data_IF_911778020058
#
_entry.id   IF_911778020058
#
_cell.length_a   1.000
_cell.length_b   1.000
_cell.length_c   1.000
_cell.angle_alpha   90.00
_cell.angle_beta   90.00
_cell.angle_gamma   90.00
#
_symmetry.space_group_name_H-M   'P 1'
#
loop_
_entity.id
_entity.type
_entity.pdbx_description
1 polymer ?
#
# COMPACT_ATOMS: atom_id res chain seq x y z
N UNK A 1 12.13 52.97 -24.72
CA UNK A 1 11.99 52.39 -25.96
C UNK A 1 11.59 51.05 -24.92
N UNK A 2 10.38 50.30 -25.54
CA UNK A 2 9.66 49.57 -24.43
C UNK A 2 9.71 48.38 -24.14
N UNK A 3 9.06 48.01 -23.00
CA UNK A 3 9.08 47.02 -22.60
C UNK A 3 7.99 45.38 -23.14
N UNK A 4 7.96 44.48 -23.97
CA UNK A 4 7.53 43.59 -24.18
C UNK A 4 7.14 42.83 -22.92
N UNK A 5 5.47 42.82 -23.03
CA UNK A 5 4.79 41.92 -21.99
C UNK A 5 4.42 40.44 -21.95
N UNK A 6 4.39 39.77 -20.57
CA UNK A 6 3.91 38.98 -20.16
C UNK A 6 2.48 38.12 -21.07
N UNK A 7 2.42 37.27 -21.70
CA UNK A 7 1.29 36.42 -22.02
C UNK A 7 1.38 35.20 -21.27
N UNK A 8 -0.33 35.30 -20.20
CA UNK A 8 -0.18 34.33 -19.75
C UNK A 8 -0.86 33.22 -20.52
N UNK A 9 -0.43 32.13 -20.55
CA UNK A 9 -1.21 30.57 -21.25
C UNK A 9 -2.01 30.21 -20.57
N UNK A 10 -3.40 30.60 -20.76
CA UNK A 10 -4.46 29.42 -20.34
C UNK A 10 -4.72 27.84 -21.03
N UNK A 11 -4.10 27.32 -19.44
CA UNK A 11 -4.60 25.90 -19.93
C UNK A 11 -5.98 24.86 -19.40
N UNK A 12 -6.91 25.37 -20.68
CA UNK A 12 -7.64 24.01 -20.81
C UNK A 12 -7.24 22.60 -20.57
N UNK A 13 -8.10 22.19 -19.35
CA UNK A 13 -7.59 20.40 -19.54
C UNK A 13 -9.10 20.07 -20.20
N UNK A 14 -9.01 19.54 -21.34
CA UNK A 14 -10.33 18.91 -21.54
C UNK A 14 -9.77 17.12 -20.86
N UNK A 15 -10.93 16.49 -20.04
CA UNK A 15 -11.00 15.15 -19.89
C UNK A 15 -11.51 14.37 -20.86
N UNK A 16 -11.31 13.94 -21.78
CA UNK A 16 -11.59 12.60 -22.68
C UNK A 16 -11.77 11.73 -21.71
N UNK A 17 -13.23 10.89 -21.15
CA UNK A 17 -13.83 10.02 -20.88
C UNK A 17 -13.68 8.53 -22.31
N UNK A 18 -12.96 7.98 -21.99
CA UNK A 18 -12.82 7.14 -22.71
C UNK A 18 -14.40 5.79 -22.56
N UNK A 19 -15.17 5.40 -24.11
CA UNK A 19 -16.01 4.87 -24.24
C UNK A 19 -16.12 3.72 -22.71
N UNK A 20 -16.89 2.86 -22.17
CA UNK A 20 -17.57 1.85 -21.73
C UNK A 20 -17.85 0.79 -22.60
N UNK A 21 -16.77 -0.25 -22.50
CA UNK A 21 -16.56 -1.23 -23.11
C UNK A 21 -17.25 -1.92 -22.45
N UNK A 22 -18.61 -2.68 -22.99
CA UNK A 22 -19.91 -3.68 -23.21
C UNK A 22 -19.34 -4.86 -22.17
N UNK A 23 -20.03 -4.90 -20.55
CA UNK A 23 -19.35 -5.96 -19.80
C UNK A 23 -20.38 -7.07 -20.21
N UNK A 24 -20.10 -8.05 -20.84
CA UNK A 24 -20.63 -9.54 -21.40
C UNK A 24 -21.39 -9.92 -20.00
N UNK A 25 -22.06 -9.89 -19.19
CA UNK A 25 -22.70 -10.84 -18.24
C UNK A 25 -23.06 -12.23 -18.49
N UNK A 26 -22.52 -12.96 -18.20
CA UNK A 26 -22.84 -14.73 -18.48
C UNK A 26 -23.21 -14.58 -17.16
N UNK A 27 -24.78 -15.20 -17.25
CA UNK A 27 -25.97 -15.98 -16.76
C UNK A 27 -25.53 -17.19 -16.00
N UNK A 28 -24.78 -17.31 -15.48
CA UNK A 28 -25.22 -19.20 -14.40
C UNK A 28 -26.13 -19.49 -14.04
N UNK A 29 -27.39 -19.79 -14.48
CA UNK A 29 -28.11 -21.07 -14.42
C UNK A 29 -27.56 -21.56 -13.31
N UNK A 30 -28.35 -21.19 -12.40
CA UNK A 30 -28.14 -22.33 -11.02
C UNK A 30 -29.29 -23.19 -11.05
N UNK A 31 -29.33 -24.41 -11.19
CA UNK A 31 -29.91 -25.41 -10.99
C UNK A 31 -30.75 -25.63 -9.71
N UNK A 32 -32.14 -25.73 -9.70
CA UNK A 32 -32.78 -26.16 -8.17
C UNK A 32 -32.22 -27.46 -7.38
N UNK A 33 -31.67 -27.65 -6.64
CA UNK A 33 -31.37 -28.64 -5.47
C UNK A 33 -32.77 -28.60 -4.75
N UNK A 34 -33.28 -30.28 -5.37
CA UNK A 34 -34.26 -30.18 -3.69
C UNK A 34 -33.81 -30.56 -2.62
N UNK A 35 -33.74 -30.75 -1.47
CA UNK A 35 -33.83 -30.96 -0.47
C UNK A 35 -35.07 -31.26 0.05
N UNK A 36 -35.43 -32.77 0.52
CA UNK A 36 -36.15 -32.85 1.58
C UNK A 36 -36.34 -32.55 2.94
N UNK A 37 -37.28 -31.69 3.18
CA UNK A 37 -37.91 -31.35 4.44
C UNK A 37 -37.96 -32.32 5.46
N UNK A 38 -37.48 -33.19 6.33
CA UNK A 38 -38.43 -34.16 7.37
C UNK A 38 -38.65 -32.88 8.66
N UNK A 39 -39.72 -32.12 9.11
CA UNK A 39 -39.66 -31.35 9.83
C UNK A 39 -40.32 -32.04 11.37
N UNK A 40 -39.23 -32.33 12.45
CA UNK A 40 -39.38 -33.15 13.77
C UNK A 40 -39.45 -32.03 14.33
N UNK A 41 -40.56 -31.18 14.63
CA UNK A 41 -40.45 -30.21 15.43
C UNK A 41 -40.15 -30.48 16.98
N UNK A 42 -38.93 -29.95 16.99
CA UNK A 42 -38.11 -30.33 18.63
C UNK A 42 -38.61 -28.93 19.21
N UNK A 43 -38.95 -29.55 20.70
CA UNK A 43 -38.73 -28.24 21.78
C UNK A 43 -37.91 -26.61 21.91
N UNK A 44 -38.29 -25.59 21.60
CA UNK A 44 -37.33 -24.76 21.53
C UNK A 44 -36.63 -24.33 22.92
N UNK A 45 -35.18 -24.60 22.68
CA UNK A 45 -34.08 -24.51 24.06
C UNK A 45 -34.91 -23.01 24.16
N UNK A 46 -34.58 -23.01 26.15
CA UNK A 46 -35.09 -21.83 26.72
C UNK A 46 -33.13 -20.78 26.30
N UNK A 47 -33.46 -19.25 25.86
CA UNK A 47 -32.84 -18.74 25.70
C UNK A 47 -31.30 -18.59 26.51
N UNK A 48 -30.56 -19.09 26.63
CA UNK A 48 -29.35 -18.40 27.32
C UNK A 48 -29.48 -17.34 27.85
N UNK A 49 -29.78 -16.93 28.89
CA UNK A 49 -29.34 -16.24 29.65
C UNK A 49 -28.04 -15.59 29.79
N UNK A 50 -26.91 -15.43 28.86
CA UNK A 50 -25.71 -14.86 28.51
C UNK A 50 -25.46 -13.69 29.00
N UNK A 51 -25.38 -13.05 30.33
CA UNK A 51 -24.71 -11.70 30.39
C UNK A 51 -23.38 -12.06 30.43
N UNK A 52 -23.26 -11.86 29.03
CA UNK A 52 -21.33 -11.93 28.82
C UNK A 52 -21.17 -10.94 28.90
N UNK A 53 -19.84 -10.86 29.92
CA UNK A 53 -19.46 -9.73 30.06
C UNK A 53 -18.99 -8.80 28.79
N UNK A 54 -19.51 -7.33 29.30
CA UNK A 54 -19.17 -6.62 27.76
C UNK A 54 -17.60 -6.64 27.77
N UNK A 55 -17.16 -6.93 26.51
CA UNK A 55 -15.84 -6.97 26.68
C UNK A 55 -14.88 -5.55 26.70
N UNK A 56 -14.16 -5.45 27.39
CA UNK A 56 -13.76 -3.95 27.55
C UNK A 56 -12.67 -3.66 26.25
N UNK A 57 -13.30 -2.48 25.51
CA UNK A 57 -12.96 -1.74 24.20
C UNK A 57 -11.35 -1.44 24.41
N UNK A 58 -10.41 -1.82 24.04
CA UNK A 58 -9.55 -1.17 24.64
C UNK A 58 -8.54 -0.32 23.56
N UNK A 59 -8.08 1.02 23.92
CA UNK A 59 -7.87 1.72 23.53
C UNK A 59 -6.27 2.03 23.73
N UNK A 60 -5.88 2.47 22.87
CA UNK A 60 -4.16 2.81 22.56
C UNK A 60 -4.03 4.23 21.90
N UNK A 61 -3.15 5.32 22.44
CA UNK A 61 -2.48 6.52 21.75
C UNK A 61 -1.86 5.97 20.43
N UNK A 62 -2.20 6.39 19.41
CA UNK A 62 -1.07 6.15 18.32
C UNK A 62 -1.06 7.75 17.74
N UNK A 63 0.13 7.78 16.49
CA UNK A 63 0.21 8.95 16.11
C UNK A 63 -0.11 8.73 13.94
N UNK A 64 -0.57 9.44 13.97
CA UNK A 64 -1.14 8.72 12.30
C UNK A 64 -1.14 10.56 11.33
N UNK A 65 -0.15 10.04 10.04
CA UNK A 65 0.30 11.52 9.79
C UNK A 65 0.95 12.77 10.59
N UNK A 66 1.52 12.26 11.34
CA UNK A 66 1.97 13.54 12.54
C UNK A 66 0.99 14.25 13.17
N UNK A 67 -0.15 13.34 13.17
CA UNK A 67 -1.50 13.90 14.43
C UNK A 67 -1.83 13.08 15.13
N UNK A 68 -2.05 13.41 15.96
CA UNK A 68 -2.29 12.53 17.64
C UNK A 68 -4.19 11.54 17.18
N UNK A 69 -4.07 10.60 17.38
CA UNK A 69 -5.43 9.50 17.02
C UNK A 69 -4.97 8.47 18.48
N UNK A 70 -6.26 7.99 18.57
CA UNK A 70 -6.87 6.85 19.37
C UNK A 70 -7.30 5.54 18.87
N UNK A 71 -6.81 5.00 18.91
CA UNK A 71 -7.38 3.36 18.10
C UNK A 71 -7.67 2.40 19.09
N UNK A 72 -9.03 2.03 18.95
CA UNK A 72 -9.70 1.27 19.76
C UNK A 72 -10.10 0.02 18.71
N UNK A 73 -10.39 -1.11 19.95
CA UNK A 73 -11.50 -2.13 18.78
C UNK A 73 -11.10 -3.64 19.97
N UNK A 74 -11.20 -4.77 19.52
CA UNK A 74 -11.87 -5.71 20.29
C UNK A 74 -10.35 -6.47 20.66
N UNK A 75 -9.80 -6.02 20.38
CA UNK A 75 -8.41 -6.90 20.70
C UNK A 75 -7.64 -6.16 21.63
N UNK A 76 -6.70 -6.82 22.54
CA UNK A 76 -6.01 -6.73 23.57
C UNK A 76 -4.54 -5.42 23.27
N UNK A 77 -4.63 -4.05 24.33
CA UNK A 77 -3.44 -3.75 23.93
C UNK A 77 -2.52 -4.07 22.48
N UNK A 78 -1.74 -5.32 23.21
CA UNK A 78 -0.66 -4.99 22.73
C UNK A 78 -0.92 -5.91 21.43
N UNK A 79 -1.89 -6.44 21.09
CA UNK A 79 -1.92 -6.61 19.16
C UNK A 79 -2.81 -5.35 18.87
N UNK A 80 -3.62 -4.63 19.28
CA UNK A 80 -3.20 -3.37 19.21
C UNK A 80 -2.30 -2.54 18.40
N UNK A 81 -0.90 -2.03 19.07
CA UNK A 81 0.25 -2.05 19.18
C UNK A 81 0.60 -2.42 17.80
N UNK A 82 0.54 -3.64 18.17
CA UNK A 82 1.71 -4.84 16.92
C UNK A 82 0.77 -4.49 15.55
N UNK A 83 -0.48 -4.16 15.75
CA UNK A 83 -0.83 -3.54 14.33
C UNK A 83 -1.20 -2.15 13.65
N UNK A 84 -0.31 -1.38 14.55
CA UNK A 84 -0.15 -0.34 14.68
C UNK A 84 1.10 -0.25 13.81
N UNK A 85 1.99 -1.14 14.55
CA UNK A 85 3.73 -0.57 14.00
C UNK A 85 3.66 -1.48 12.57
N UNK A 86 2.40 -2.38 11.97
CA UNK A 86 3.05 -2.44 10.30
C UNK A 86 1.90 -1.47 9.90
N UNK A 87 1.24 -0.38 10.31
CA UNK A 87 0.55 0.52 9.45
C UNK A 87 1.10 0.84 8.47
N UNK A 88 0.65 1.00 6.96
CA UNK A 88 1.12 1.72 5.69
C UNK A 88 1.98 3.20 6.13
N UNK A 89 1.38 3.80 7.24
CA UNK A 89 1.97 5.36 7.71
C UNK A 89 3.80 4.82 8.15
N UNK A 90 4.04 4.17 8.33
CA UNK A 90 5.35 3.25 9.09
C UNK A 90 6.07 3.22 7.90
N UNK A 91 5.88 3.20 7.12
CA UNK A 91 6.45 3.07 5.63
C UNK A 91 6.53 4.09 4.67
N UNK A 92 7.36 4.80 4.76
CA UNK A 92 7.52 6.24 4.04
C UNK A 92 8.05 5.77 2.86
N UNK A 93 7.48 6.28 1.81
CA UNK A 93 7.42 6.18 0.43
C UNK A 93 9.05 6.05 0.07
N UNK A 94 9.31 7.46 0.45
CA UNK A 94 10.85 7.61 0.45
C UNK A 94 12.41 6.84 1.38
N UNK A 95 11.76 5.62 2.60
CA UNK A 95 12.49 5.12 2.59
C UNK A 95 13.78 4.55 2.55
N UNK A 96 15.06 4.68 2.90
CA UNK A 96 16.18 4.20 2.40
C UNK A 96 16.17 2.31 2.37
N UNK A 97 17.04 1.45 1.56
CA UNK A 97 17.01 0.26 1.15
C UNK A 97 17.23 -0.21 3.27
N UNK A 98 17.79 0.20 4.29
CA UNK A 98 18.11 -0.47 5.28
C UNK A 98 17.24 -0.17 6.24
N UNK A 99 16.20 1.05 6.10
CA UNK A 99 14.79 1.50 6.82
C UNK A 99 13.79 0.20 6.40
N UNK A 100 13.78 0.26 5.01
CA UNK A 100 13.03 -1.14 4.21
C UNK A 100 13.20 -2.85 5.11
N UNK A 101 14.46 -2.97 5.11
CA UNK A 101 15.04 -4.07 5.79
C UNK A 101 14.86 -4.23 6.67
N UNK A 102 15.06 -3.33 7.82
CA UNK A 102 14.56 -3.18 9.58
C UNK A 102 12.55 -3.35 9.49
N UNK A 103 11.83 -2.45 8.36
CA UNK A 103 10.40 -2.94 8.77
C UNK A 103 10.04 -4.46 8.17
N UNK A 104 10.92 -4.55 7.49
CA UNK A 104 10.52 -6.16 6.96
C UNK A 104 11.05 -6.79 7.72
N UNK A 105 12.26 -6.79 8.86
CA UNK A 105 12.24 -7.78 10.00
C UNK A 105 11.45 -7.84 10.62
N UNK A 106 11.01 -6.54 11.47
CA UNK A 106 10.08 -5.95 12.24
C UNK A 106 8.88 -6.57 11.81
N UNK A 107 7.82 -6.44 10.47
CA UNK A 107 6.91 -7.16 10.13
C UNK A 107 7.16 -9.14 10.34
N UNK A 108 8.30 -9.05 10.02
CA UNK A 108 8.55 -10.69 10.02
C UNK A 108 8.46 -11.54 11.67
N UNK A 109 8.99 -10.40 12.35
CA UNK A 109 9.08 -11.20 13.48
C UNK A 109 7.77 -10.85 14.65
N UNK A 110 7.02 -9.96 14.24
CA UNK A 110 5.40 -9.96 14.83
C UNK A 110 4.64 -10.90 15.05
N UNK A 111 4.51 -11.25 16.17
CA UNK A 111 3.64 -12.40 16.72
C UNK A 111 2.37 -12.02 16.86
N UNK A 112 1.21 -12.61 16.91
CA UNK A 112 -0.40 -12.72 17.28
C UNK A 112 -0.93 -11.47 16.47
N UNK A 113 -0.69 -11.47 15.27
CA UNK A 113 -1.67 -10.32 14.21
C UNK A 113 -2.66 -11.16 13.86
N UNK A 114 -3.68 -10.61 14.07
CA UNK A 114 -5.40 -10.88 13.71
C UNK A 114 -5.50 -11.77 12.26
N UNK A 115 -5.78 -12.81 12.06
CA UNK A 115 -6.04 -13.51 10.76
C UNK A 115 -6.20 -13.06 9.64
N UNK A 116 -7.35 -11.79 9.82
CA UNK A 116 -7.82 -10.79 9.02
C UNK A 116 -6.56 -9.72 8.18
N UNK A 117 -5.37 -9.35 9.03
CA UNK A 117 -4.51 -8.76 8.68
C UNK A 117 -3.30 -9.59 7.84
N UNK A 118 -3.06 -10.67 8.16
CA UNK A 118 -2.36 -11.87 7.73
C UNK A 118 -2.28 -11.57 6.18
N UNK A 119 -3.19 -11.63 5.19
CA UNK A 119 -3.12 -10.95 3.56
C UNK A 119 -1.99 -10.02 3.55
N UNK A 120 -2.65 -9.10 4.59
CA UNK A 120 -1.89 -7.36 4.26
C UNK A 120 -0.29 -7.68 4.70
N UNK A 121 -0.43 -8.39 5.62
CA UNK A 121 1.05 -8.45 6.04
C UNK A 121 2.07 -8.91 4.81
N UNK A 122 1.93 -10.27 4.75
CA UNK A 122 2.21 -11.19 3.46
C UNK A 122 2.24 -10.23 2.43
N UNK A 123 1.52 -9.72 2.11
CA UNK A 123 1.81 -8.50 0.54
C UNK A 123 2.73 -7.21 1.13
N UNK A 124 2.90 -7.03 2.21
CA UNK A 124 3.89 -5.60 2.19
C UNK A 124 5.01 -6.65 2.88
N UNK A 125 5.28 -7.69 2.84
CA UNK A 125 6.59 -8.59 3.16
C UNK A 125 6.85 -8.83 1.52
N UNK A 126 6.04 -9.10 0.67
CA UNK A 126 6.19 -9.02 -0.41
C UNK A 126 6.65 -8.17 -1.34
N UNK A 127 6.26 -6.82 -1.04
CA UNK A 127 6.61 -5.46 -1.63
C UNK A 127 7.36 -4.87 -1.22
N UNK A 128 7.99 -5.22 0.13
CA UNK A 128 9.61 -4.69 0.66
C UNK A 128 10.32 -5.51 0.56
N UNK A 129 10.29 -6.60 0.23
CA UNK A 129 10.90 -7.54 -0.53
C UNK A 129 11.53 -7.34 -2.23
N UNK A 130 10.38 -7.00 -2.52
CA UNK A 130 10.68 -6.79 -4.13
C UNK A 130 11.40 -4.81 -3.90
N UNK A 131 11.20 -4.02 -3.26
CA UNK A 131 11.74 -2.39 -3.30
C UNK A 131 13.15 -2.58 -2.94
N UNK A 132 13.34 -3.89 -1.73
CA UNK A 132 14.45 -3.68 -1.38
C UNK A 132 15.67 -4.42 -2.45
N UNK A 133 15.34 -5.68 -3.22
CA UNK A 133 16.07 -6.18 -4.47
C UNK A 133 16.01 -5.16 -5.87
N UNK A 134 15.59 -4.49 -5.61
CA UNK A 134 15.54 -2.98 -6.70
C UNK A 134 16.14 -2.07 -6.78
N UNK A 135 16.56 -1.44 -5.53
CA UNK A 135 17.06 -0.50 -4.88
C UNK A 135 18.70 -1.38 -4.44
N UNK A 136 19.10 -2.32 -3.99
CA UNK A 136 20.59 -3.06 -4.06
C UNK A 136 20.50 -3.56 -5.51
N UNK A 137 19.71 -3.79 -6.47
CA UNK A 137 20.29 -4.17 -7.64
C UNK A 137 20.57 -2.93 -8.52
N UNK A 138 19.65 -1.57 -8.21
CA UNK A 138 20.08 -0.38 -8.48
C UNK A 138 21.63 -0.10 -8.42
N UNK A 139 21.72 -0.08 -6.97
CA UNK A 139 23.14 0.51 -6.34
C UNK A 139 24.25 -0.39 -7.52
N UNK A 140 24.12 -1.49 -7.51
CA UNK A 140 24.82 -2.68 -7.75
C UNK A 140 25.51 -2.46 -9.32
N UNK A 141 24.13 -1.95 -10.12
CA UNK A 141 24.25 -1.71 -11.43
C UNK A 141 24.69 -0.25 -11.95
N UNK A 142 24.77 0.88 -10.98
CA UNK A 142 25.36 1.82 -10.93
C UNK A 142 26.42 2.17 -10.75
N UNK A 143 27.48 1.24 -9.90
CA UNK A 143 28.48 0.86 -9.97
C UNK A 143 29.23 0.07 -11.07
N UNK A 144 28.44 -0.34 -12.08
CA UNK A 144 28.87 -1.05 -12.97
C UNK A 144 30.49 0.34 -14.34
N UNK A 145 31.10 -0.41 -14.87
CA UNK A 145 31.85 0.55 -15.95
C UNK A 145 30.58 0.87 -17.16
N UNK A 146 31.37 2.02 -17.62
CA UNK A 146 30.56 2.24 -18.71
C UNK A 146 30.50 1.18 -20.35
N UNK A 147 31.70 0.44 -20.18
CA UNK A 147 31.66 -0.61 -21.29
C UNK A 147 30.58 -1.89 -20.49
N UNK A 148 29.87 -1.94 -19.11
CA UNK A 148 28.89 -3.20 -19.39
C UNK A 148 27.82 -3.00 -18.51
N UNK A 149 27.12 -1.67 -18.83
CA UNK A 149 25.89 -1.05 -18.42
C UNK A 149 25.23 -1.46 -18.85
N UNK A 150 25.12 -2.23 -20.24
CA UNK A 150 24.00 -3.54 -20.72
C UNK A 150 24.06 -4.52 -19.77
N UNK A 151 25.12 -5.34 -19.52
CA UNK A 151 24.97 -6.54 -19.16
C UNK A 151 24.66 -5.88 -17.43
N UNK A 152 25.09 -5.26 -17.02
CA UNK A 152 24.01 -4.49 -15.27
C UNK A 152 22.92 -4.27 -15.39
N UNK A 153 22.40 -4.12 -17.07
CA UNK A 153 20.90 -3.73 -16.96
C UNK A 153 20.15 -5.19 -16.96
N UNK A 154 20.69 -5.84 -17.69
CA UNK A 154 20.42 -7.47 -17.68
C UNK A 154 20.61 -8.65 -16.38
N UNK A 155 21.57 -8.15 -15.41
CA UNK A 155 21.37 -8.64 -14.52
C UNK A 155 20.67 -8.43 -13.54
N UNK A 156 20.00 -6.91 -13.43
CA UNK A 156 18.82 -5.96 -12.83
C UNK A 156 18.07 -6.72 -13.08
N UNK A 157 17.60 -6.40 -14.12
CA UNK A 157 15.99 -6.86 -14.52
C UNK A 157 15.83 -8.46 -14.18
N UNK A 158 16.56 -9.31 -14.32
CA UNK A 158 16.97 -10.76 -14.01
C UNK A 158 16.43 -11.17 -12.62
N UNK A 159 17.03 -10.03 -11.69
CA UNK A 159 16.76 -10.08 -10.49
C UNK A 159 15.23 -9.70 -9.85
N UNK A 160 14.91 -8.68 -10.89
CA UNK A 160 13.44 -8.57 -10.39
C UNK A 160 12.37 -8.96 -11.08
N UNK A 161 12.83 -10.16 -11.84
CA UNK A 161 11.85 -11.29 -12.40
C UNK A 161 11.27 -12.29 -11.36
N UNK A 162 11.83 -12.58 -10.25
CA UNK A 162 11.33 -13.08 -9.27
C UNK A 162 9.50 -12.37 -8.58
N UNK A 163 10.05 -11.24 -8.51
CA UNK A 163 9.35 -10.21 -7.73
C UNK A 163 7.91 -9.75 -8.69
N UNK A 164 8.20 -10.18 -9.88
CA UNK A 164 6.82 -9.93 -11.27
C UNK A 164 5.92 -10.74 -11.64
N UNK A 165 4.88 -10.66 -12.09
CA UNK A 165 4.05 -11.61 -12.26
C UNK A 165 4.87 -12.68 -13.85
N UNK A 166 5.17 -13.57 -13.93
CA UNK A 166 5.47 -14.08 -14.67
C UNK A 166 5.03 -13.62 -16.49
N UNK A 167 3.64 -13.66 -16.42
CA UNK A 167 2.27 -12.95 -17.61
C UNK A 167 3.03 -11.37 -17.85
N UNK A 168 3.71 -10.51 -16.68
CA UNK A 168 3.47 -9.30 -16.99
C UNK A 168 5.22 -9.07 -17.37
N UNK A 169 6.05 -10.15 -17.08
CA UNK A 169 7.60 -9.83 -17.00
C UNK A 169 8.38 -9.25 -18.03
N UNK A 170 7.41 -10.08 -19.25
CA UNK A 170 8.27 -9.98 -20.58
C UNK A 170 7.84 -8.73 -21.20
N UNK A 171 6.86 -7.84 -21.38
CA UNK A 171 6.62 -6.46 -21.67
C UNK A 171 7.34 -5.42 -20.54
N UNK A 172 7.43 -5.90 -19.26
CA UNK A 172 8.00 -5.35 -18.57
C UNK A 172 9.64 -4.62 -19.26
N UNK A 173 10.52 -5.88 -19.00
CA UNK A 173 11.57 -6.36 -19.55
C UNK A 173 11.57 -6.04 -21.03
N UNK A 174 11.05 -5.63 -21.92
CA UNK A 174 11.50 -5.07 -22.93
C UNK A 174 10.84 -3.63 -23.13
N UNK A 175 9.90 -3.16 -22.29
CA UNK A 175 9.51 -1.60 -22.28
C UNK A 175 10.81 -1.37 -21.42
N UNK A 176 11.93 -1.64 -20.64
CA UNK A 176 13.03 -1.28 -19.67
C UNK A 176 13.96 -1.33 -20.88
N UNK A 177 14.40 -2.35 -21.68
CA UNK A 177 15.15 -2.57 -22.54
C UNK A 177 15.49 -1.41 -23.59
N UNK A 178 13.74 -0.76 -23.90
CA UNK A 178 13.47 0.11 -24.54
C UNK A 178 13.73 1.44 -23.99
N UNK A 179 13.37 2.16 -23.04
CA UNK A 179 13.76 2.89 -22.07
C UNK A 179 14.90 3.13 -21.82
N UNK A 180 15.62 2.69 -21.58
CA UNK A 180 17.18 2.46 -21.62
C UNK A 180 17.83 2.80 -22.66
N UNK A 181 17.76 2.40 -24.03
CA UNK A 181 18.12 2.77 -25.07
C UNK A 181 18.02 4.35 -25.34
N UNK A 182 16.52 4.60 -25.57
CA UNK A 182 16.15 5.92 -25.92
C UNK A 182 16.81 6.93 -24.13
N UNK A 183 17.05 6.64 -23.30
CA UNK A 183 17.77 7.76 -22.18
C UNK A 183 19.52 7.02 -22.29
N UNK A 184 19.81 7.01 -23.43
CA UNK A 184 21.55 7.20 -23.76
C UNK A 184 22.19 5.95 -23.25
N UNK A 185 21.63 4.71 -22.95
CA UNK A 185 22.13 3.41 -21.99
C UNK A 185 22.63 4.09 -20.54
N UNK A 186 22.15 5.25 -20.42
CA UNK A 186 22.58 5.38 -18.94
C UNK A 186 21.95 5.59 -18.12
N UNK A 187 21.87 5.35 -16.57
CA UNK A 187 21.92 5.24 -15.36
C UNK A 187 21.58 7.05 -14.67
N UNK A 188 20.56 7.70 -15.31
CA UNK A 188 20.32 9.13 -15.49
C UNK A 188 19.12 8.84 -14.39
N UNK A 189 18.96 10.14 -13.53
CA UNK A 189 17.24 10.10 -13.04
C UNK A 189 15.96 9.94 -13.64
N UNK A 190 15.87 10.30 -14.57
CA UNK A 190 14.81 10.19 -15.51
C UNK A 190 14.26 8.74 -16.11
N UNK A 191 15.55 7.43 -16.00
CA UNK A 191 15.37 6.15 -16.87
C UNK A 191 15.00 5.76 -15.18
N UNK A 192 15.55 5.96 -14.05
CA UNK A 192 15.57 5.31 -12.68
C UNK A 192 14.31 5.52 -12.54
N UNK A 193 13.74 6.84 -12.01
CA UNK A 193 12.02 6.54 -12.25
C UNK A 193 11.01 6.61 -12.49
N UNK A 194 11.54 6.19 -14.21
CA UNK A 194 10.41 5.68 -15.12
C UNK A 194 10.98 3.79 -14.66
N UNK A 195 11.45 3.27 -14.68
CA UNK A 195 11.83 1.97 -13.81
C UNK A 195 10.75 1.74 -12.31
N UNK A 196 11.43 2.56 -11.51
CA UNK A 196 10.63 2.96 -9.86
C UNK A 196 9.43 2.82 -10.40
N UNK A 197 8.80 3.27 -10.90
CA UNK A 197 7.42 4.21 -11.44
C UNK A 197 6.58 2.72 -12.23
N UNK A 198 7.47 2.22 -13.31
CA UNK A 198 6.88 1.07 -13.44
C UNK A 198 6.75 -0.41 -12.97
N UNK A 199 7.64 -0.23 -12.17
CA UNK A 199 8.28 -1.74 -11.22
C UNK A 199 7.11 -1.34 -10.13
N UNK A 200 6.42 -0.27 -9.50
CA UNK A 200 5.67 -0.32 -8.45
C UNK A 200 4.28 -0.93 -8.83
N UNK A 201 4.15 -0.56 -10.07
CA UNK A 201 2.50 -0.66 -10.68
C UNK A 201 2.53 -2.03 -10.85
N UNK A 202 3.83 -2.87 -11.09
CA UNK A 202 3.68 -4.57 -11.37
C UNK A 202 4.17 -5.48 -10.63
N UNK A 203 4.68 -4.72 -8.80
CA UNK A 203 4.55 -5.46 -7.98
C UNK A 203 3.44 -5.34 -7.09
N UNK A 204 2.87 -6.41 -6.07
CA UNK A 204 1.70 -5.91 -5.38
C UNK A 204 1.05 -4.99 -5.28
N UNK A 205 -0.39 -4.93 -4.86
CA UNK A 205 -1.16 -3.65 -5.01
C UNK A 205 -0.99 -2.94 -3.97
N UNK A 206 -1.44 -1.40 -4.10
CA UNK A 206 -1.29 -0.87 -2.93
C UNK A 206 -1.43 -1.33 -1.26
N UNK A 207 -0.91 -2.01 -0.44
CA UNK A 207 -1.22 -2.14 0.50
C UNK A 207 -1.95 -1.25 1.73
N UNK A 208 -2.29 -0.34 1.69
CA UNK A 208 -3.17 0.79 1.89
C UNK A 208 -4.14 0.39 2.05
N UNK A 209 -5.36 0.31 0.75
CA UNK A 209 -6.49 -0.14 0.75
C UNK A 209 -6.79 -1.33 1.24
N UNK A 210 -6.21 -2.53 1.09
CA UNK A 210 -5.89 -3.63 2.00
C UNK A 210 -5.70 -4.24 3.34
N UNK A 211 -4.82 -2.46 3.90
CA UNK A 211 -4.57 -2.49 5.48
C UNK A 211 -6.35 -1.89 5.80
N UNK A 212 -6.72 -0.61 5.03
CA UNK A 212 -7.87 -0.24 5.62
C UNK A 212 -8.99 -0.97 5.76
N UNK A 213 -9.36 -1.93 4.58
CA UNK A 213 -10.00 -3.10 4.46
C UNK A 213 -9.98 -4.26 5.57
N UNK A 214 -8.90 -4.65 6.10
CA UNK A 214 -8.63 -5.35 6.94
C UNK A 214 -8.74 -4.26 8.12
N UNK A 215 -8.63 -3.44 8.46
CA UNK A 215 -8.74 -2.66 10.17
C UNK A 215 -10.84 -2.48 10.00
N UNK A 216 -11.26 -1.96 9.10
CA UNK A 216 -12.37 -2.43 8.88
C UNK A 216 -13.51 -4.22 9.50
N UNK A 217 -12.58 -4.79 8.84
CA UNK A 217 -13.63 -5.86 9.00
C UNK A 217 -12.89 -6.65 10.80
N UNK A 218 -12.09 -6.08 10.79
CA UNK A 218 -11.03 -6.00 12.42
C UNK A 218 -12.27 -5.12 13.52
N UNK A 219 -13.11 -4.59 13.36
CA UNK A 219 -13.48 -3.71 13.89
C UNK A 219 -12.91 -2.47 14.71
N UNK A 220 -12.15 -2.77 14.24
CA UNK A 220 -11.02 -1.44 15.09
C UNK A 220 -10.95 -0.10 14.38
N UNK A 221 -11.16 1.15 15.00
CA UNK A 221 -11.60 2.27 14.62
C UNK A 221 -10.64 3.63 14.99
N UNK A 222 -10.07 4.64 14.37
CA UNK A 222 -9.21 5.57 14.42
C UNK A 222 -9.88 6.67 14.79
N UNK A 223 -9.59 7.49 15.80
CA UNK A 223 -9.81 8.74 16.02
C UNK A 223 -8.96 10.27 16.25
N UNK A 224 -8.56 10.70 15.46
CA UNK A 224 -7.55 11.70 15.57
C UNK A 224 -8.95 12.97 15.74
N UNK A 225 -7.67 13.74 17.31
CA UNK A 225 -7.92 14.76 17.63
C UNK A 225 -7.53 15.51 16.74
N UNK A 226 -7.96 16.40 16.29
CA UNK A 226 -7.62 18.06 15.14
C UNK A 226 -6.94 18.49 16.22
N UNK A 227 -6.04 18.82 16.86
CA UNK A 227 -5.75 20.41 17.97
C UNK A 227 -6.59 21.47 16.58
N UNK A 228 -7.18 21.97 16.92
CA UNK A 228 -8.31 22.79 16.34
C UNK A 228 -7.18 24.30 16.70
N UNK A 229 -6.11 24.63 16.32
CA UNK A 229 -4.82 25.53 16.82
C UNK A 229 -5.96 26.56 17.55
N UNK A 230 -6.05 26.84 19.11
CA UNK A 230 -6.03 28.39 19.29
C UNK A 230 -4.87 28.96 19.01
N UNK A 231 -5.50 29.80 18.06
CA UNK A 231 -4.14 30.55 17.67
C UNK A 231 -4.52 31.98 18.59
N UNK A 232 -3.37 31.50 19.80
CA UNK A 232 -3.24 32.79 20.46
C UNK A 232 -2.79 33.36 19.66
N UNK A 233 -3.72 34.78 19.17
CA UNK A 233 -3.64 36.09 18.67
C UNK A 233 -2.95 36.77 19.78
N UNK A 234 -1.57 37.14 19.72
CA UNK A 234 -0.88 37.66 20.59
C UNK A 234 -1.16 39.42 20.40
N UNK A 235 -2.15 39.89 20.58
CA UNK A 235 -2.39 41.58 20.90
C UNK A 235 -1.18 41.73 21.31
N UNK A 236 -0.15 41.88 20.26
CA UNK A 236 1.08 43.00 20.55
C UNK A 236 0.30 44.49 20.53
N UNK A 237 -0.28 44.56 21.16
CA UNK A 237 -0.50 46.33 21.81
C UNK A 237 0.77 46.83 22.92
N UNK A 238 0.86 47.94 22.45
CA UNK A 238 2.23 49.01 22.87
C UNK A 238 3.53 48.46 23.51
N UNK A 239 4.01 48.94 23.14
CA UNK A 239 5.18 50.58 23.74
C UNK A 239 5.68 50.85 22.48
#
# INVERSE_FOLDING_TARGET
MKKPGKHGNLWIFSVIIPPLKRLVIASFTFGPLILPLNATAAPLPKPPSSSAPAEKIQEIPVTLFGQPCTMSGPFPRPVLTSIHEVSPEKISPTAGVEAMKRIRLKTTALKNIPPVLEQYRDHLRKRLAAKIALEEALTQAKKANSSDVRSALDSLLKNLKEHISSLSYPAFEESMKKAFDANGAGWNTVFVDHLREKFERLIQPDTEEEFHKAIRVAKIQYVCSLDEGTESSSNEEGE
#
